data_IF_641815659944
#
_entry.id   IF_641815659944
#
_cell.length_a   1.000
_cell.length_b   1.000
_cell.length_c   1.000
_cell.angle_alpha   90.00
_cell.angle_beta   90.00
_cell.angle_gamma   90.00
#
_symmetry.space_group_name_H-M   'P 1'
#
loop_
_entity.id
_entity.type
_entity.pdbx_description
1 polymer ?
#
# COMPACT_ATOMS: atom_id res chain seq x y z
N UNK A 1 -0.67 -0.13 -17.05
CA UNK A 1 -1.05 -0.07 -15.98
C UNK A 1 -0.16 0.63 -15.57
N UNK A 2 -0.17 2.14 -14.87
CA UNK A 2 0.89 3.08 -14.79
C UNK A 2 1.31 3.37 -13.22
N UNK A 3 2.30 3.14 -12.36
CA UNK A 3 2.21 3.18 -11.12
C UNK A 3 3.78 3.47 -10.92
N UNK A 4 4.20 3.80 -9.57
CA UNK A 4 5.80 3.74 -9.02
C UNK A 4 6.21 2.72 -8.07
N UNK A 5 7.20 3.02 -8.25
CA UNK A 5 8.05 2.17 -7.07
C UNK A 5 8.29 2.81 -5.50
N UNK A 6 8.09 2.27 -4.67
CA UNK A 6 8.18 3.10 -3.42
C UNK A 6 10.24 3.19 -2.70
N UNK A 7 10.20 1.99 -3.00
CA UNK A 7 11.67 1.66 -2.57
C UNK A 7 12.68 1.35 -3.74
N UNK A 8 13.75 0.45 -3.35
CA UNK A 8 14.58 0.00 -4.52
C UNK A 8 13.97 -1.11 -5.07
N UNK A 9 15.12 -1.74 -5.82
CA UNK A 9 14.45 -3.38 -6.46
C UNK A 9 14.13 -4.32 -5.76
N UNK A 10 14.47 -4.43 -4.17
CA UNK A 10 14.52 -4.78 -3.24
C UNK A 10 14.44 -3.68 -2.14
N UNK A 11 13.58 -3.98 -0.97
CA UNK A 11 14.02 -3.35 0.17
C UNK A 11 15.08 -2.65 0.75
N UNK A 12 15.94 -2.98 0.81
CA UNK A 12 16.88 -2.85 1.64
C UNK A 12 18.21 -1.89 0.02
N UNK A 13 17.45 -1.71 -1.08
CA UNK A 13 18.18 -1.41 -2.24
C UNK A 13 18.18 0.21 -1.79
N UNK A 14 19.24 1.10 -2.21
CA UNK A 14 19.10 2.35 -1.90
C UNK A 14 19.10 3.28 -3.13
N UNK A 15 17.40 3.56 -3.91
CA UNK A 15 18.01 3.90 -5.08
C UNK A 15 17.92 5.02 -5.92
N UNK A 16 17.95 5.93 -4.58
CA UNK A 16 18.65 7.39 -5.23
C UNK A 16 19.86 7.57 -5.81
N UNK A 17 21.02 6.45 -5.30
CA UNK A 17 22.44 6.37 -6.08
C UNK A 17 22.04 6.48 -7.63
N UNK A 18 21.42 6.03 -8.25
CA UNK A 18 20.89 6.24 -9.39
C UNK A 18 20.42 6.76 -10.57
N UNK A 19 18.93 7.17 -9.33
CA UNK A 19 17.88 8.00 -9.66
C UNK A 19 17.18 8.67 -8.45
N UNK A 20 17.80 9.74 -8.44
CA UNK A 20 18.03 11.09 -7.33
C UNK A 20 16.37 11.56 -7.50
N UNK A 21 16.41 12.43 -8.55
CA UNK A 21 15.49 12.72 -9.34
C UNK A 21 13.64 12.56 -9.15
N UNK A 22 13.71 11.26 -9.42
CA UNK A 22 12.23 10.33 -9.62
C UNK A 22 11.94 9.88 -7.72
N UNK A 23 13.16 9.98 -7.35
CA UNK A 23 13.14 9.11 -5.58
C UNK A 23 12.42 10.15 -5.01
N UNK A 24 13.12 11.35 -4.98
CA UNK A 24 12.86 12.71 -4.51
C UNK A 24 11.06 13.15 -4.79
N UNK A 25 10.71 13.18 -5.61
CA UNK A 25 9.54 13.48 -5.92
C UNK A 25 8.53 12.11 -5.27
N UNK A 26 9.22 10.75 -5.44
CA UNK A 26 7.90 10.01 -4.75
C UNK A 26 8.31 10.06 -3.19
N UNK A 27 8.60 10.37 -2.80
CA UNK A 27 9.36 10.20 -1.49
C UNK A 27 8.57 11.65 -0.84
N UNK A 28 8.39 12.68 -1.37
CA UNK A 28 7.35 13.79 -0.95
C UNK A 28 5.79 13.11 -1.21
N UNK A 29 5.64 12.16 -1.94
CA UNK A 29 4.73 11.70 -2.38
C UNK A 29 3.40 11.36 -1.48
N UNK A 30 2.25 11.33 -0.66
CA UNK A 30 1.75 10.36 0.29
C UNK A 30 1.14 9.31 -0.63
N UNK A 31 1.52 7.78 0.43
CA UNK A 31 1.12 6.66 -0.66
C UNK A 31 -0.04 6.67 -1.37
N UNK A 32 -0.56 5.82 -2.24
CA UNK A 32 -1.89 5.75 -3.12
C UNK A 32 -3.00 5.19 -1.87
N UNK A 33 -2.82 4.57 -1.07
CA UNK A 33 -3.79 4.31 0.32
C UNK A 33 -4.59 5.03 0.88
N UNK A 34 -3.46 6.38 1.05
CA UNK A 34 -3.76 7.31 1.59
C UNK A 34 -4.48 8.17 1.11
N UNK A 35 -4.03 8.83 -0.31
CA UNK A 35 -4.59 9.93 -1.00
C UNK A 35 -6.47 9.14 -1.37
N UNK A 36 -6.36 7.86 -1.85
CA UNK A 36 -7.64 7.37 -1.68
C UNK A 36 -8.52 7.71 -0.77
N UNK A 37 -8.03 7.02 0.74
CA UNK A 37 -8.79 7.20 1.94
C UNK A 37 -8.81 8.63 1.87
N UNK A 38 -8.29 9.77 1.69
CA UNK A 38 -8.36 11.33 1.65
C UNK A 38 -9.55 11.35 1.22
N UNK A 39 -9.73 11.12 0.07
CA UNK A 39 -10.54 11.23 -1.47
C UNK A 39 -12.12 10.92 -0.42
N UNK A 40 -12.50 9.28 -0.17
CA UNK A 40 -13.25 8.61 0.15
C UNK A 40 -14.12 9.67 1.14
N UNK A 41 -13.13 10.09 2.72
CA UNK A 41 -13.20 11.12 3.29
C UNK A 41 -13.76 11.87 3.40
N UNK A 42 -13.37 12.97 2.02
CA UNK A 42 -13.91 14.05 1.12
C UNK A 42 -15.52 14.44 0.91
N UNK A 43 -15.52 12.54 0.18
CA UNK A 43 -16.63 12.22 -0.21
C UNK A 43 -17.79 12.06 0.83
N UNK A 44 -17.61 11.76 1.50
CA UNK A 44 -18.04 11.33 3.20
C UNK A 44 -18.45 9.75 3.09
N UNK A 45 -17.82 9.35 1.85
CA UNK A 45 -18.08 7.36 1.77
C UNK A 45 -17.50 6.92 2.73
N UNK A 46 -16.87 7.23 3.91
CA UNK A 46 -16.44 6.79 5.02
C UNK A 46 -15.70 7.66 6.25
N UNK A 47 -15.87 7.15 7.19
CA UNK A 47 -15.21 8.33 8.19
C UNK A 47 -13.83 8.38 8.39
N UNK A 48 -12.82 9.19 9.30
CA UNK A 48 -11.35 9.12 9.27
C UNK A 48 -11.42 7.86 10.13
N UNK A 49 -12.52 8.00 11.20
CA UNK A 49 -12.44 6.78 12.30
C UNK A 49 -12.31 5.24 11.20
N UNK A 50 -13.64 5.09 10.47
CA UNK A 50 -13.39 3.90 10.06
C UNK A 50 -12.04 3.55 8.92
N UNK A 51 -11.41 4.69 8.69
CA UNK A 51 -10.48 4.16 8.12
C UNK A 51 -9.18 4.08 8.76
N UNK A 52 -8.97 4.52 10.22
CA UNK A 52 -8.39 3.69 10.95
C UNK A 52 -8.28 2.64 11.60
N UNK A 53 -9.23 2.42 11.87
CA UNK A 53 -10.58 0.82 12.41
C UNK A 53 -9.51 -0.16 11.45
N UNK A 54 -10.11 -0.34 9.63
CA UNK A 54 -9.33 -0.66 9.22
C UNK A 54 -7.78 -1.08 8.96
N UNK A 55 -6.99 0.01 9.02
CA UNK A 55 -5.55 -0.39 9.25
C UNK A 55 -5.26 -1.19 10.52
N UNK A 56 -5.72 -0.58 11.39
CA UNK A 56 -5.66 -1.90 13.15
C UNK A 56 -6.44 -3.21 12.67
N UNK A 57 -7.16 -2.93 12.38
CA UNK A 57 -7.60 -4.69 11.96
C UNK A 57 -7.39 -5.34 11.21
N UNK A 58 -6.03 -5.02 9.73
CA UNK A 58 -5.93 -5.05 9.49
C UNK A 58 -4.35 -5.83 9.51
N UNK A 59 -3.85 -5.08 10.49
CA UNK A 59 -2.49 -5.08 11.32
C UNK A 59 -2.76 -6.51 11.91
N UNK A 60 -3.38 -5.93 13.31
CA UNK A 60 -3.86 -6.65 14.13
C UNK A 60 -4.58 -8.62 13.84
N UNK A 61 -4.84 -8.32 12.40
CA UNK A 61 -5.06 -9.91 11.77
C UNK A 61 -3.87 -10.92 11.22
N UNK A 62 -3.03 -9.72 10.63
CA UNK A 62 -1.60 -10.25 10.14
C UNK A 62 -1.44 -10.45 11.54
N UNK A 63 -0.92 -10.19 12.27
CA UNK A 63 0.06 -10.34 14.30
C UNK A 63 -0.62 -11.83 14.56
N UNK A 64 -2.42 -12.03 14.64
CA UNK A 64 -2.80 -13.13 15.04
C UNK A 64 -2.70 -14.55 14.07
N UNK A 65 -1.63 -13.91 12.75
CA UNK A 65 -1.72 -14.77 11.76
C UNK A 65 -2.99 -15.45 10.93
N UNK A 66 -3.86 -14.69 10.88
CA UNK A 66 -4.88 -14.71 10.42
C UNK A 66 -4.97 -14.64 8.73
N UNK A 67 -5.45 -15.64 7.98
CA UNK A 67 -5.39 -15.70 6.53
C UNK A 67 -6.50 -14.41 6.24
N UNK A 68 -5.84 -12.99 5.67
CA UNK A 68 -6.21 -12.16 5.10
C UNK A 68 -6.48 -12.22 3.76
N UNK A 69 -5.58 -12.40 3.34
CA UNK A 69 -6.00 -12.93 1.62
C UNK A 69 -6.41 -14.20 1.33
N UNK A 70 -7.70 -14.82 0.33
CA UNK A 70 -7.69 -16.07 0.20
C UNK A 70 -6.47 -16.58 -1.04
N UNK A 71 -5.72 -17.80 -0.78
CA UNK A 71 -4.89 -18.18 -1.45
C UNK A 71 -5.75 -18.27 -2.94
N UNK A 72 -4.60 -17.36 -3.84
CA UNK A 72 -4.56 -17.76 -5.27
C UNK A 72 -4.94 -19.03 -5.89
N UNK A 73 -5.90 -19.04 -6.95
CA UNK A 73 -6.63 -21.21 -7.13
C UNK A 73 -5.29 -21.13 -7.58
N UNK A 74 -5.03 -22.25 -7.53
CA UNK A 74 -4.05 -23.39 -7.67
C UNK A 74 -4.06 -23.60 -8.99
N UNK A 75 -3.23 -23.12 -9.78
CA UNK A 75 -2.84 -23.08 -10.91
C UNK A 75 -3.29 -24.92 -11.77
N UNK A 76 -4.03 -24.87 -12.66
CA UNK A 76 -4.41 -26.17 -13.20
C UNK A 76 -3.48 -26.48 -13.95
N UNK A 77 -2.89 -27.51 -13.72
CA UNK A 77 -1.84 -27.52 -14.31
C UNK A 77 -2.21 -28.76 -15.83
N UNK A 78 -2.40 -28.54 -16.77
CA UNK A 78 -2.58 -28.93 -18.04
C UNK A 78 -1.36 -28.98 -18.65
#
# INVERSE_FOLDING_TARGET
>A
MFCYRRLGHNEADEPSITQPSIYRMIRALPTMRQRYAEKLIAEGTISKTQNEAMVADYRQALDEGRVVYPPAPARSAT
#
